data_IF_388234004597
#
_entry.id   IF_388234004597
#
_cell.length_a   1.000
_cell.length_b   1.000
_cell.length_c   1.000
_cell.angle_alpha   90.00
_cell.angle_beta   90.00
_cell.angle_gamma   90.00
#
_symmetry.space_group_name_H-M   'P 1'
#
loop_
_entity.id
_entity.type
_entity.pdbx_description
1 polymer ?
#
# COMPACT_ATOMS: atom_id res chain seq x y z
N UNK A 1 -25.95 29.52 7.63
CA UNK A 1 -26.58 28.43 7.41
C UNK A 1 -25.11 27.60 7.17
N UNK A 2 -24.56 26.75 8.01
CA UNK A 2 -22.94 26.30 7.57
C UNK A 2 -23.42 24.25 7.94
N UNK A 3 -22.94 23.97 6.15
CA UNK A 3 -23.24 22.44 6.24
C UNK A 3 -22.10 22.12 7.10
N UNK A 4 -22.37 21.03 7.66
CA UNK A 4 -21.72 20.57 8.87
C UNK A 4 -21.31 19.53 7.99
N UNK A 5 -19.91 19.21 7.38
CA UNK A 5 -19.50 18.36 6.54
C UNK A 5 -19.42 16.68 7.41
N UNK A 6 -19.81 15.63 6.87
CA UNK A 6 -20.15 14.50 7.67
C UNK A 6 -18.22 13.17 7.63
N UNK A 7 -18.11 12.49 8.35
CA UNK A 7 -16.56 11.99 8.44
C UNK A 7 -16.18 12.15 7.84
N UNK A 8 -14.98 12.55 7.23
CA UNK A 8 -14.23 12.11 5.74
C UNK A 8 -13.08 10.37 5.57
N UNK A 9 -13.47 9.94 5.18
CA UNK A 9 -12.34 8.49 5.43
C UNK A 9 -11.22 8.86 4.77
N UNK A 10 -10.38 9.31 6.04
CA UNK A 10 -8.57 10.40 5.36
C UNK A 10 -7.80 9.30 5.02
N UNK A 11 -8.29 7.85 4.81
CA UNK A 11 -7.17 6.96 4.78
C UNK A 11 -7.69 5.97 3.30
N UNK A 12 -8.09 6.47 2.76
CA UNK A 12 -8.44 5.42 1.58
C UNK A 12 -7.53 4.64 0.88
N UNK A 13 -6.71 3.37 0.52
CA UNK A 13 -5.89 3.32 -0.32
C UNK A 13 -6.46 3.58 -2.03
N UNK A 14 -5.18 4.33 -2.82
CA UNK A 14 -5.42 4.01 -3.97
C UNK A 14 -4.74 2.87 -4.68
N UNK A 15 -5.53 2.30 -6.17
CA UNK A 15 -4.21 1.74 -7.14
C UNK A 15 -3.12 2.40 -7.35
N UNK A 16 -2.27 1.58 -7.19
CA UNK A 16 -0.93 1.97 -7.73
C UNK A 16 -0.57 0.73 -8.77
N UNK A 17 0.46 1.42 -9.79
CA UNK A 17 1.11 0.55 -10.26
C UNK A 17 2.59 -0.01 -9.71
N UNK A 18 2.77 -0.97 -9.55
CA UNK A 18 4.06 -1.44 -8.95
C UNK A 18 4.84 -3.18 -10.06
N UNK A 19 6.17 -2.52 -10.20
CA UNK A 19 6.79 -3.45 -10.55
C UNK A 19 7.75 -4.32 -9.38
N UNK A 20 7.18 -5.02 -9.38
CA UNK A 20 7.96 -6.42 -8.03
C UNK A 20 9.08 -7.24 -8.25
N UNK A 21 10.29 -7.21 -7.55
CA UNK A 21 10.66 -8.27 -7.66
C UNK A 21 10.35 -9.73 -7.47
N UNK A 22 10.93 -11.03 -7.65
CA UNK A 22 10.57 -12.07 -7.60
C UNK A 22 9.94 -12.01 -6.00
N UNK A 23 11.06 -11.64 -5.21
CA UNK A 23 10.44 -12.06 -3.76
C UNK A 23 9.06 -11.12 -3.37
N UNK A 24 8.44 -10.77 -4.27
CA UNK A 24 7.61 -9.41 -4.24
C UNK A 24 8.21 -7.87 -3.78
N UNK A 25 8.76 -7.54 -3.54
CA UNK A 25 9.53 -6.27 -2.92
C UNK A 25 9.75 -5.24 -4.33
N UNK A 26 9.13 -3.91 -3.81
CA UNK A 26 8.67 -3.14 -4.94
C UNK A 26 10.23 -2.66 -5.54
N UNK A 27 10.39 -2.54 -6.42
CA UNK A 27 11.45 -1.81 -7.86
C UNK A 27 10.89 -0.57 -8.13
N UNK A 28 9.59 -0.42 -8.01
CA UNK A 28 9.30 0.49 -9.20
C UNK A 28 7.47 1.03 -8.82
N UNK A 29 7.27 2.01 -8.29
CA UNK A 29 5.94 2.41 -7.93
C UNK A 29 5.78 4.15 -8.63
N UNK A 30 4.71 4.00 -9.25
CA UNK A 30 4.07 5.28 -10.40
C UNK A 30 5.17 5.40 -11.64
N UNK A 31 5.86 4.65 -11.78
CA UNK A 31 7.28 4.86 -12.55
C UNK A 31 8.14 5.92 -11.58
N UNK A 32 8.27 5.52 -10.42
CA UNK A 32 9.49 6.40 -9.74
C UNK A 32 10.39 4.79 -9.42
N UNK A 33 11.53 5.05 -9.47
CA UNK A 33 12.47 3.36 -9.34
C UNK A 33 12.42 3.91 -7.93
N UNK A 34 12.05 2.89 -6.33
CA UNK A 34 12.53 2.56 -5.38
C UNK A 34 14.43 2.49 -4.78
N UNK A 35 14.43 3.04 -4.60
CA UNK A 35 16.20 3.75 -3.44
C UNK A 35 16.20 1.91 -2.84
N UNK A 36 15.45 2.62 -1.40
CA UNK A 36 15.50 1.52 -0.56
C UNK A 36 14.04 1.39 0.41
N UNK A 37 14.11 0.16 0.62
CA UNK A 37 12.79 -1.03 1.42
C UNK A 37 13.34 -0.58 3.13
N UNK A 38 12.31 0.53 3.69
CA UNK A 38 12.64 0.78 4.87
C UNK A 38 11.83 -0.39 5.84
N UNK A 39 10.77 -0.79 5.56
CA UNK A 39 10.32 -1.75 6.17
C UNK A 39 9.79 -2.79 5.44
N UNK A 40 9.42 -4.23 5.80
CA UNK A 40 8.01 -4.80 5.50
C UNK A 40 7.49 -5.34 6.54
N UNK A 41 6.00 -5.76 6.09
CA UNK A 41 5.08 -6.31 6.88
C UNK A 41 3.86 -7.20 6.46
N UNK A 42 3.58 -8.06 7.37
CA UNK A 42 2.49 -8.99 6.98
C UNK A 42 1.29 -8.66 7.61
N UNK A 43 -0.48 -7.96 6.68
CA UNK A 43 -1.38 -8.04 7.83
C UNK A 43 -2.05 -9.54 7.42
N UNK A 44 -2.38 -10.54 8.39
CA UNK A 44 -3.44 -10.93 7.92
C UNK A 44 -4.08 -11.40 8.76
N UNK A 45 -5.53 -10.68 8.47
CA UNK A 45 -6.73 -10.76 9.87
C UNK A 45 -7.78 -12.13 9.27
N UNK A 46 -7.85 -12.69 10.33
CA UNK A 46 -8.95 -13.85 10.22
C UNK A 46 -10.06 -13.77 11.84
N UNK A 47 -10.06 -12.35 12.39
CA UNK A 47 -11.14 -12.09 13.30
C UNK A 47 -12.17 -11.57 13.95
N UNK A 48 -12.30 -10.79 12.60
CA UNK A 48 -13.72 -9.79 12.70
C UNK A 48 -14.35 -10.05 11.19
N UNK A 49 -13.91 -10.88 10.13
CA UNK A 49 -14.56 -11.07 8.70
C UNK A 49 -13.98 -12.42 8.64
N UNK A 50 -15.22 -12.86 7.48
CA UNK A 50 -15.01 -14.51 7.03
C UNK A 50 -14.07 -14.76 5.89
N UNK A 51 -13.70 -13.49 5.10
CA UNK A 51 -12.94 -13.17 4.39
C UNK A 51 -11.32 -12.91 4.72
N UNK A 52 -10.75 -13.72 4.47
CA UNK A 52 -8.79 -13.79 5.23
C UNK A 52 -8.06 -12.30 4.22
N UNK A 53 -8.65 -11.07 5.53
CA UNK A 53 -7.61 -10.33 4.87
C UNK A 53 -6.37 -10.48 4.86
N UNK A 54 -5.04 -10.86 3.48
CA UNK A 54 -3.81 -10.95 3.27
C UNK A 54 -3.12 -10.21 2.28
N UNK A 55 -2.44 -9.52 2.79
CA UNK A 55 -1.85 -7.87 3.00
C UNK A 55 0.06 -8.28 3.02
N UNK A 56 0.54 -8.19 2.01
CA UNK A 56 2.17 -7.57 2.40
C UNK A 56 2.34 -5.90 1.72
N UNK A 57 2.49 -5.07 3.15
CA UNK A 57 3.02 -3.61 3.30
C UNK A 57 4.50 -3.44 2.75
N UNK A 58 4.47 -2.54 2.54
CA UNK A 58 6.19 -1.80 2.15
C UNK A 58 5.67 -0.69 2.48
N UNK A 59 7.19 0.18 3.23
CA UNK A 59 7.37 1.45 3.38
C UNK A 59 8.66 1.39 2.40
N UNK A 60 8.60 2.17 1.27
CA UNK A 60 9.74 2.49 0.38
C UNK A 60 10.30 4.28 0.29
N UNK A 61 11.54 4.41 -0.09
CA UNK A 61 12.21 5.57 -0.42
C UNK A 61 12.18 5.54 -1.87
N UNK A 62 11.98 5.98 -2.26
CA UNK A 62 11.96 6.20 -4.18
C UNK A 62 13.43 7.71 -4.30
N UNK A 63 13.84 7.13 -5.55
CA UNK A 63 14.99 7.69 -6.06
C UNK A 63 15.17 9.29 -6.23
N UNK A 64 13.75 9.40 -6.38
CA UNK A 64 13.96 11.11 -5.93
C UNK A 64 12.96 11.92 -4.51
N UNK A 65 13.76 10.57 -3.18
CA UNK A 65 13.63 11.07 -1.76
C UNK A 65 12.17 10.96 -1.30
N UNK A 66 11.17 10.56 -2.28
CA UNK A 66 9.90 10.08 -1.50
C UNK A 66 9.48 9.46 -0.77
N UNK A 67 9.23 8.79 0.61
CA UNK A 67 8.42 7.98 1.51
C UNK A 67 6.88 7.86 1.01
N UNK A 68 6.98 6.68 0.96
CA UNK A 68 5.91 5.89 0.11
C UNK A 68 5.67 4.57 0.93
N UNK A 69 4.43 4.43 1.09
CA UNK A 69 3.43 2.92 1.91
C UNK A 69 2.50 2.44 0.68
N UNK A 70 2.99 1.32 0.02
CA UNK A 70 2.38 0.31 -0.75
C UNK A 70 2.15 -1.25 -0.05
N UNK A 71 1.02 -1.70 -0.66
CA UNK A 71 0.80 -2.71 -0.45
C UNK A 71 0.24 -3.58 -1.61
N UNK A 72 0.86 -5.52 -1.57
CA UNK A 72 -0.18 -5.70 -2.03
C UNK A 72 -1.11 -6.89 -1.08
N UNK A 73 -2.56 -6.66 -2.02
CA UNK A 73 -3.16 -7.43 -1.55
C UNK A 73 -3.25 -9.01 -1.93
N UNK A 74 -2.80 -9.97 -1.06
CA UNK A 74 -2.32 -11.26 -1.86
C UNK A 74 -3.25 -11.74 -2.04
N UNK A 75 -4.58 -11.97 -1.92
CA UNK A 75 -5.60 -12.73 -2.87
C UNK A 75 -5.87 -12.05 -4.43
N UNK A 76 -6.17 -11.18 -4.79
CA UNK A 76 -6.24 -10.22 -5.80
C UNK A 76 -5.16 -9.89 -6.43
N UNK A 77 -3.80 -9.75 -5.64
CA UNK A 77 -2.32 -9.35 -6.71
C UNK A 77 -2.53 -8.14 -6.71
N UNK A 78 -3.33 -7.67 -6.67
CA UNK A 78 -3.17 -6.17 -6.83
C UNK A 78 -2.80 -4.99 -6.29
N UNK A 79 -1.95 -4.07 -6.41
CA UNK A 79 -1.06 -3.24 -5.61
C UNK A 79 -2.17 -1.94 -5.23
N UNK A 80 -1.61 -1.26 -3.68
CA UNK A 80 -2.44 -0.12 -3.53
C UNK A 80 -1.16 0.86 -2.69
N UNK A 81 -1.86 2.16 -2.74
CA UNK A 81 -0.60 3.16 -2.36
C UNK A 81 -1.66 3.60 -0.73
N UNK A 82 -0.70 3.46 0.39
CA UNK A 82 -1.56 4.17 1.21
C UNK A 82 -1.18 5.61 2.00
N UNK A 83 -1.90 6.48 2.09
CA UNK A 83 -1.69 7.80 2.89
C UNK A 83 -2.44 8.10 3.78
#
# INVERSE_FOLDING_TARGET
>A
MSVVTGPRRLSIPRRVAVDAADDGSPKVVDSRIVDAVRESWLVEDRWWTDRPLRRRYWEVVTTCGRDEVVFQDLESGRWWRQR
#
